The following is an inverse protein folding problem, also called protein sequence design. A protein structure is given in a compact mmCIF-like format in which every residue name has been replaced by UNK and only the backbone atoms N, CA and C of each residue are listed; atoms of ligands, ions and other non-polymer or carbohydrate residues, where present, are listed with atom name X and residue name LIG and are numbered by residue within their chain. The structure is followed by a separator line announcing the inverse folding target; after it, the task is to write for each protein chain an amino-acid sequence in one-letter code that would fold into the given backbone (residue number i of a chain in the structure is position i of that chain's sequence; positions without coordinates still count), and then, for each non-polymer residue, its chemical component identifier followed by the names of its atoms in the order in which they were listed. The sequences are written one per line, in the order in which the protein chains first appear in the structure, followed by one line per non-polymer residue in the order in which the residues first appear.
data_IF_236659166721
#
_entry.id   IF_236659166721
#
_cell.length_a   1.000
_cell.length_b   1.000
_cell.length_c   1.000
_cell.angle_alpha   90.00
_cell.angle_beta   90.00
_cell.angle_gamma   90.00
#
_symmetry.space_group_name_H-M   'P 1'
#
loop_
_entity.id
_entity.type
_entity.pdbx_description
1 polymer ?
#
# COMPACT_ATOMS: atom_id res chain seq x y z
N UNK A 1 -26.87 17.16 -12.65
CA UNK A 1 -27.06 15.81 -12.13
C UNK A 1 -25.74 15.05 -12.11
N UNK A 2 -24.93 15.37 -10.71
CA UNK A 2 -23.59 15.06 -11.03
C UNK A 2 -24.06 13.53 -10.80
N UNK A 3 -23.70 12.37 -11.65
CA UNK A 3 -23.88 10.68 -12.29
C UNK A 3 -22.50 10.77 -10.74
N UNK A 4 -23.03 9.96 -9.90
CA UNK A 4 -22.40 8.98 -8.70
C UNK A 4 -21.96 8.33 -9.42
N UNK A 5 -20.24 8.11 -9.94
CA UNK A 5 -19.51 7.64 -10.99
C UNK A 5 -18.82 6.76 -9.81
N UNK A 6 -19.23 6.93 -8.55
CA UNK A 6 -18.13 5.72 -7.69
C UNK A 6 -19.21 4.35 -7.64
N UNK A 7 -20.47 4.31 -8.75
CA UNK A 7 -22.27 3.39 -8.01
C UNK A 7 -21.25 2.47 -9.95
N UNK A 8 -20.24 3.07 -10.31
CA UNK A 8 -19.93 2.23 -11.59
C UNK A 8 -18.78 1.67 -11.39
N UNK A 9 -18.18 2.08 -10.19
CA UNK A 9 -16.78 1.24 -9.82
C UNK A 9 -17.59 -0.55 -9.16
N UNK A 10 -16.86 -1.69 -10.13
CA UNK A 10 -17.36 -2.82 -9.57
C UNK A 10 -16.41 -3.37 -8.44
N UNK A 11 -15.39 -3.00 -8.38
CA UNK A 11 -13.99 -3.01 -7.95
C UNK A 11 -13.17 -2.38 -7.33
N UNK A 12 -12.82 -2.22 -6.29
CA UNK A 12 -12.07 -1.32 -5.18
C UNK A 12 -11.02 -2.18 -4.59
N UNK A 13 -9.34 -1.74 -5.50
CA UNK A 13 -8.46 -2.39 -5.23
C UNK A 13 -7.17 -0.93 -4.44
N UNK A 14 -7.16 -1.79 -3.33
CA UNK A 14 -6.04 -0.83 -2.84
C UNK A 14 -4.73 -1.74 -2.36
N UNK A 15 -3.77 -1.12 -2.77
CA UNK A 15 -2.24 -1.41 -2.48
C UNK A 15 -1.86 -0.35 -1.42
N UNK A 16 -0.95 -0.89 -0.44
CA UNK A 16 -0.54 -0.19 0.63
C UNK A 16 1.05 -0.21 1.04
N UNK A 17 2.01 0.89 0.46
CA UNK A 17 3.07 0.35 0.76
C UNK A 17 3.63 1.08 2.10
N UNK A 18 4.80 1.01 2.48
CA UNK A 18 5.62 1.05 3.68
C UNK A 18 6.77 2.40 3.54
N UNK A 19 6.66 3.27 4.66
CA UNK A 19 7.20 4.41 5.10
C UNK A 19 8.02 5.69 4.31
N UNK A 20 7.24 5.93 4.01
CA UNK A 20 7.59 6.91 2.97
C UNK A 20 6.98 8.41 2.49
N UNK A 21 6.83 9.65 2.50
CA UNK A 21 6.10 10.68 2.64
C UNK A 21 5.63 11.19 1.22
N UNK A 22 5.03 12.04 1.42
CA UNK A 22 4.35 12.48 -0.05
C UNK A 22 5.73 13.26 -0.76
N UNK A 23 6.27 14.05 0.08
CA UNK A 23 7.32 14.71 -1.11
C UNK A 23 8.86 14.15 -1.91
N UNK A 24 8.89 13.30 -0.58
CA UNK A 24 9.94 12.39 -0.67
C UNK A 24 9.87 11.27 -2.02
N UNK A 25 8.68 10.49 -2.36
CA UNK A 25 8.10 10.45 -3.55
C UNK A 25 7.56 10.87 -4.81
N UNK A 26 6.80 11.85 -4.23
CA UNK A 26 6.32 12.57 -5.81
C UNK A 26 6.37 14.29 -5.64
N UNK A 27 6.88 14.55 -4.27
CA UNK A 27 7.05 15.73 -4.26
C UNK A 27 8.00 16.83 -5.13
N UNK A 28 9.01 15.84 -5.99
CA UNK A 28 9.52 16.28 -7.19
C UNK A 28 8.52 16.46 -8.59
N UNK A 29 7.25 16.33 -8.47
CA UNK A 29 6.66 17.25 -9.18
C UNK A 29 6.23 18.09 -9.89
N UNK A 30 6.22 18.97 -8.15
CA UNK A 30 5.99 20.42 -8.44
C UNK A 30 7.42 21.18 -8.47
N UNK A 31 8.65 20.50 -8.42
CA UNK A 31 9.98 21.20 -8.32
C UNK A 31 10.25 20.93 -9.63
N UNK A 32 10.53 20.07 -10.01
CA UNK A 32 10.98 19.74 -11.69
C UNK A 32 10.28 18.73 -12.62
N UNK A 33 9.29 18.22 -11.98
CA UNK A 33 8.58 17.38 -12.80
C UNK A 33 7.14 18.30 -13.72
N UNK A 34 7.20 19.52 -13.74
CA UNK A 34 6.47 20.31 -14.55
C UNK A 34 4.96 20.63 -14.04
N UNK A 35 4.90 20.20 -12.71
CA UNK A 35 3.40 20.26 -12.11
C UNK A 35 3.00 21.09 -10.94
N UNK A 36 3.13 22.25 -11.75
CA UNK A 36 3.08 22.97 -10.25
C UNK A 36 1.75 23.35 -9.08
N UNK A 37 1.09 22.91 -9.98
CA UNK A 37 -0.60 23.10 -9.57
C UNK A 37 -0.66 21.95 -8.19
N UNK A 38 0.37 20.95 -8.23
CA UNK A 38 0.65 19.70 -6.82
C UNK A 38 1.23 20.67 -5.83
N UNK A 39 0.96 20.78 -4.38
CA UNK A 39 1.13 20.86 -3.56
C UNK A 39 2.59 20.04 -2.87
N UNK A 40 3.65 20.05 -3.86
CA UNK A 40 5.06 19.33 -4.06
C UNK A 40 6.18 20.13 -3.05
N UNK A 41 7.41 19.53 -3.60
CA UNK A 41 8.65 20.32 -3.17
C UNK A 41 8.84 21.28 -3.65
N UNK A 42 9.59 22.47 -3.05
CA UNK A 42 10.32 23.53 -3.41
C UNK A 42 11.68 23.54 -3.24
N UNK A 43 12.54 24.25 -4.19
CA UNK A 43 14.26 24.45 -3.59
C UNK A 43 14.14 25.54 -2.43
N UNK A 44 13.41 25.88 -1.66
CA UNK A 44 13.46 26.60 -0.42
C UNK A 44 13.69 26.05 0.95
N UNK A 45 12.76 24.57 0.68
CA UNK A 45 12.45 23.53 1.66
C UNK A 45 13.70 23.16 2.31
N UNK A 46 13.70 23.31 4.08
CA UNK A 46 15.00 23.38 4.57
C UNK A 46 14.88 22.90 5.60
N UNK A 47 15.44 21.59 6.30
CA UNK A 47 15.82 21.95 7.49
C UNK A 47 17.11 22.28 8.55
N UNK A 48 16.70 22.64 10.07
CA UNK A 48 18.06 23.43 10.18
C UNK A 48 18.27 21.93 11.48
N UNK A 49 20.10 22.38 11.57
CA UNK A 49 20.66 21.22 12.84
C UNK A 49 21.90 21.66 13.02
N UNK A 50 21.64 21.85 14.21
CA UNK A 50 23.60 22.45 15.19
C UNK A 50 23.89 23.84 13.98
N UNK A 51 22.78 24.78 13.85
CA UNK A 51 23.23 25.96 13.06
C UNK A 51 23.86 25.59 11.53
N UNK A 52 22.95 24.63 11.06
CA UNK A 52 23.31 24.21 9.50
C UNK A 52 22.12 24.17 8.59
N UNK A 53 22.25 24.27 7.70
CA UNK A 53 21.02 24.22 6.55
C UNK A 53 20.75 22.82 5.97
N UNK A 54 20.19 22.15 6.07
CA UNK A 54 19.43 21.08 5.29
C UNK A 54 18.40 21.30 4.37
N UNK A 55 19.01 21.39 3.00
CA UNK A 55 18.09 21.73 1.83
C UNK A 55 17.65 20.24 1.10
N UNK A 56 16.49 20.20 0.74
CA UNK A 56 15.58 18.88 -0.04
C UNK A 56 16.75 18.97 -1.42
N UNK A 57 17.41 17.69 -1.85
CA UNK A 57 18.17 17.29 -2.64
C UNK A 57 17.92 16.02 -3.30
N UNK A 58 17.95 15.81 -4.52
CA UNK A 58 17.85 14.44 -5.42
C UNK A 58 18.66 13.56 -4.88
N UNK A 59 18.45 12.46 -4.54
CA UNK A 59 19.27 10.85 -4.29
C UNK A 59 19.69 10.26 -4.98
N UNK A 60 21.14 9.73 -4.89
CA UNK A 60 21.58 9.14 -6.24
C UNK A 60 21.60 7.79 -6.10
N UNK A 61 20.47 6.98 -5.53
CA UNK A 61 20.62 5.85 -4.96
C UNK A 61 19.22 5.28 -4.74
N UNK A 62 18.62 4.06 -4.73
CA UNK A 62 17.06 3.92 -4.50
C UNK A 62 17.22 3.06 -3.64
N UNK A 63 18.63 2.41 -2.80
CA UNK A 63 18.23 1.74 -1.77
C UNK A 63 19.13 2.12 -0.29
N UNK A 64 18.65 2.61 0.66
CA UNK A 64 19.47 3.13 1.42
C UNK A 64 20.38 1.64 2.23
N UNK A 65 21.36 2.11 3.37
CA UNK A 65 22.01 1.16 3.80
C UNK A 65 21.00 1.14 5.17
N UNK A 66 21.40 -0.58 5.62
CA UNK A 66 20.24 -0.94 7.06
C UNK A 66 20.49 0.32 7.43
N UNK A 67 21.54 0.08 8.28
CA UNK A 67 21.61 1.63 9.52
C UNK A 67 21.61 3.06 9.06
N UNK A 68 20.66 3.01 8.40
CA UNK A 68 19.74 4.89 7.66
C UNK A 68 18.41 4.48 8.05
N UNK A 69 18.09 3.80 8.18
CA UNK A 69 16.64 3.78 8.35
C UNK A 69 16.22 4.71 9.80
N UNK A 70 15.11 5.68 8.95
CA UNK A 70 14.54 6.75 9.72
C UNK A 70 14.04 6.42 10.68
N UNK A 71 13.95 7.22 11.97
CA UNK A 71 12.79 6.79 13.23
C UNK A 71 11.35 6.93 12.95
N UNK A 72 10.27 6.19 13.20
CA UNK A 72 8.96 6.52 12.64
C UNK A 72 8.09 6.27 14.14
N UNK A 73 8.61 6.38 15.19
CA UNK A 73 8.04 6.13 16.59
C UNK A 73 6.98 7.55 16.88
N UNK A 74 5.49 7.61 17.76
CA UNK A 74 5.31 8.56 17.98
C UNK A 74 6.05 9.65 18.65
N UNK A 75 7.18 9.11 19.23
CA UNK A 75 8.01 10.08 19.99
C UNK A 75 8.99 11.39 19.10
N UNK A 76 9.25 9.98 18.04
CA UNK A 76 10.16 10.38 16.59
C UNK A 76 8.95 11.60 15.63
N UNK A 77 7.94 10.91 15.66
CA UNK A 77 7.33 11.81 14.68
C UNK A 77 6.74 13.37 15.40
N UNK A 78 6.72 13.02 16.72
CA UNK A 78 6.02 14.16 17.46
C UNK A 78 7.83 15.73 17.33
N UNK A 79 9.06 15.12 17.05
CA UNK A 79 10.24 15.97 16.78
C UNK A 79 10.36 16.26 15.75
N UNK A 80 9.91 15.50 14.74
CA UNK A 80 9.97 15.34 13.08
C UNK A 80 8.84 16.79 12.85
N UNK A 81 7.43 16.82 13.47
CA UNK A 81 6.75 17.78 12.97
C UNK A 81 6.92 18.93 13.41
N UNK A 82 7.49 18.87 15.09
CA UNK A 82 7.99 20.28 15.44
C UNK A 82 8.67 21.83 14.63
N UNK A 83 8.02 22.71 14.92
CA UNK A 83 8.19 23.98 14.68
C UNK A 83 7.99 23.84 12.89
N UNK A 84 6.87 23.05 12.55
CA UNK A 84 6.06 23.16 11.30
C UNK A 84 6.97 21.93 10.49
N UNK A 85 6.99 20.95 10.76
CA UNK A 85 8.24 20.01 10.12
C UNK A 85 9.88 20.25 10.32
N UNK A 86 10.34 21.15 11.10
CA UNK A 86 11.46 21.75 11.16
C UNK A 86 12.02 20.67 11.54
N UNK A 87 11.96 19.59 12.23
CA UNK A 87 12.69 18.63 13.51
C UNK A 87 13.46 17.17 12.26
N UNK A 88 12.87 16.66 11.35
CA UNK A 88 13.54 15.69 10.42
C UNK A 88 15.16 15.49 10.39
N UNK A 89 15.92 16.28 10.08
CA UNK A 89 17.06 15.87 10.60
C UNK A 89 17.96 16.45 12.20
N UNK A 90 17.04 16.91 12.83
CA UNK A 90 17.32 17.10 14.24
C UNK A 90 16.64 15.01 14.65
N UNK A 91 16.05 14.95 14.28
CA UNK A 91 15.53 13.47 14.87
C UNK A 91 16.23 12.30 14.24
N UNK A 92 16.59 12.66 12.84
CA UNK A 92 17.34 11.78 12.61
C UNK A 92 18.79 11.37 13.16
N UNK A 93 19.58 12.78 13.24
CA UNK A 93 20.78 12.93 13.85
C UNK A 93 21.16 12.32 15.18
N UNK A 94 19.78 12.55 16.05
CA UNK A 94 19.83 11.86 17.15
C UNK A 94 20.03 10.47 17.48
N UNK A 95 19.45 9.84 16.31
CA UNK A 95 19.34 8.53 16.24
C UNK A 95 20.31 7.56 15.35
N UNK A 96 21.08 8.31 14.76
CA UNK A 96 21.92 8.53 13.62
C UNK A 96 23.43 9.31 13.97
N UNK A 97 23.90 9.14 15.30
CA UNK A 97 25.01 9.76 15.56
C UNK A 97 26.43 9.62 15.02
N UNK A 98 26.45 8.43 14.25
CA UNK A 98 27.13 7.93 13.68
C UNK A 98 27.62 7.95 11.86
N UNK A 99 26.51 8.59 11.10
CA UNK A 99 25.93 9.23 10.22
C UNK A 99 26.55 10.39 10.03
N UNK A 100 27.48 10.56 8.77
CA UNK A 100 27.68 11.63 8.30
C UNK A 100 27.30 12.74 7.81
N UNK A 101 25.53 11.87 7.31
CA UNK A 101 24.88 12.82 6.32
C UNK A 101 23.46 12.56 6.81
N UNK A 102 23.25 13.60 8.05
CA UNK A 102 22.03 13.55 8.82
C UNK A 102 21.01 14.53 7.78
N UNK A 103 21.43 14.70 6.38
CA UNK A 103 20.57 15.50 5.28
C UNK A 103 19.70 14.71 4.77
N UNK A 104 19.99 12.94 4.95
CA UNK A 104 19.60 11.32 4.10
C UNK A 104 18.21 11.99 3.73
N UNK A 105 17.21 12.59 4.93
CA UNK A 105 15.71 12.55 5.28
C UNK A 105 15.26 13.30 4.81
N UNK A 106 15.73 14.44 4.30
CA UNK A 106 15.95 15.97 3.16
C UNK A 106 15.76 15.15 1.65
N UNK A 107 16.20 14.16 1.22
CA UNK A 107 16.56 13.53 -0.62
C UNK A 107 14.99 13.42 -0.48
N UNK A 108 15.21 13.18 -2.15
CA UNK A 108 13.83 13.25 -2.79
C UNK A 108 14.15 12.10 -4.19
N UNK A 109 13.43 11.18 -4.59
CA UNK A 109 13.47 10.63 -5.89
C UNK A 109 12.62 11.44 -6.88
N UNK A 110 12.73 11.29 -7.82
CA UNK A 110 12.12 11.72 -9.06
C UNK A 110 11.71 10.84 -10.59
N UNK A 111 11.11 11.25 -11.27
CA UNK A 111 10.53 10.66 -13.03
C UNK A 111 11.90 9.29 -13.22
N UNK A 112 13.02 9.82 -13.07
CA UNK A 112 14.01 8.86 -13.60
C UNK A 112 14.33 7.81 -12.69
N UNK A 113 14.05 7.69 -11.07
CA UNK A 113 14.11 6.80 -9.95
C UNK A 113 12.73 6.52 -9.90
N UNK A 114 11.72 7.05 -10.20
CA UNK A 114 10.53 6.50 -10.17
C UNK A 114 9.40 6.37 -11.14
N UNK A 115 9.80 5.80 -12.50
CA UNK A 115 9.44 5.69 -13.60
C UNK A 115 7.77 5.47 -13.36
N UNK A 116 7.35 4.55 -12.81
CA UNK A 116 5.89 3.76 -12.93
C UNK A 116 5.26 4.86 -11.89
N UNK A 117 5.75 5.49 -11.07
CA UNK A 117 4.97 7.22 -10.33
C UNK A 117 4.60 8.28 -11.11
N UNK A 118 6.02 8.37 -11.92
CA UNK A 118 5.61 9.27 -13.02
C UNK A 118 4.37 9.25 -13.84
N UNK A 119 4.72 7.75 -14.43
CA UNK A 119 3.64 7.20 -15.42
C UNK A 119 2.19 7.69 -14.85
N UNK A 120 1.73 7.36 -13.41
CA UNK A 120 0.66 7.18 -12.98
C UNK A 120 0.46 8.39 -12.72
N UNK A 121 0.90 9.28 -12.27
CA UNK A 121 0.87 10.91 -11.89
C UNK A 121 0.61 11.84 -13.29
N UNK A 122 1.35 11.42 -14.82
CA UNK A 122 0.64 11.78 -15.68
C UNK A 122 -0.85 11.35 -15.94
N UNK A 123 -0.67 9.92 -16.08
CA UNK A 123 -2.11 9.27 -16.80
C UNK A 123 -2.95 9.58 -15.78
N UNK A 124 -3.20 9.90 -14.63
CA UNK A 124 -3.96 9.70 -13.59
C UNK A 124 -4.46 10.65 -12.31
N UNK A 125 -4.85 10.88 -11.17
CA UNK A 125 -4.84 11.88 -10.21
C UNK A 125 -3.94 11.16 -9.20
N UNK A 126 -3.61 12.26 -8.77
CA UNK A 126 -2.54 12.64 -7.46
C UNK A 126 -3.90 12.72 -6.18
N UNK A 127 -3.09 12.74 -5.46
CA UNK A 127 -3.75 13.28 -4.38
C UNK A 127 -3.08 13.97 -3.36
N UNK A 128 -2.50 15.34 -3.28
CA UNK A 128 -1.62 15.93 -2.48
C UNK A 128 -1.83 16.27 -1.14
N UNK A 129 -2.90 16.01 -0.59
CA UNK A 129 -3.29 16.43 0.82
C UNK A 129 -3.73 14.66 1.93
N UNK A 130 -3.13 13.92 1.12
CA UNK A 130 -3.07 12.95 2.37
C UNK A 130 -2.34 12.73 3.12
N UNK A 131 -2.68 12.22 4.42
CA UNK A 131 -2.15 12.33 5.51
C UNK A 131 -2.19 10.75 6.24
N UNK A 132 -0.78 10.66 7.06
CA UNK A 132 -1.31 9.40 7.78
C UNK A 132 -2.07 9.29 8.79
N UNK A 133 -3.07 8.64 9.12
CA UNK A 133 -3.90 9.00 10.09
C UNK A 133 -3.71 9.37 11.63
N UNK A 134 -2.49 8.74 11.88
CA UNK A 134 -1.42 9.02 12.99
C UNK A 134 -0.39 9.61 12.69
N UNK A 135 0.19 10.29 13.90
CA UNK A 135 1.77 10.83 14.27
C UNK A 135 2.23 10.12 14.02
N UNK A 136 2.46 8.73 14.21
CA UNK A 136 3.54 7.57 14.35
C UNK A 136 3.41 6.35 13.41
N UNK A 137 4.23 5.09 14.04
CA UNK A 137 4.25 4.17 13.16
C UNK A 137 3.54 3.31 12.11
N UNK A 138 3.84 2.56 11.76
CA UNK A 138 2.56 1.84 10.83
C UNK A 138 1.56 0.86 11.17
N UNK A 139 2.50 0.38 12.47
CA UNK A 139 0.59 -0.56 12.58
C UNK A 139 -0.23 0.10 12.98
N UNK A 140 -0.76 1.50 13.97
CA UNK A 140 -1.20 2.57 14.37
C UNK A 140 -2.38 3.14 12.82
N UNK A 141 -0.97 3.29 12.06
CA UNK A 141 -1.81 3.79 10.36
C UNK A 141 -2.43 2.64 9.78
N UNK A 142 -1.97 1.60 9.46
CA UNK A 142 -2.67 0.40 8.99
C UNK A 142 -3.98 -0.18 9.33
N UNK A 143 -4.18 0.21 11.23
CA UNK A 143 -5.15 -0.32 11.83
C UNK A 143 -6.39 0.78 11.29
N UNK A 144 -5.89 1.73 11.08
CA UNK A 144 -6.95 2.92 10.76
C UNK A 144 -7.26 2.50 9.25
N UNK A 145 -6.50 2.03 8.45
CA UNK A 145 -6.47 1.69 6.97
C UNK A 145 -7.88 1.03 6.67
N UNK A 146 -8.22 0.12 8.45
CA UNK A 146 -8.79 -1.31 8.02
C UNK A 146 -9.83 -1.36 9.46
N UNK A 147 -10.20 -0.32 10.16
CA UNK A 147 -10.95 -0.61 11.24
C UNK A 147 -11.04 1.16 12.01
N UNK A 148 -10.56 1.93 11.32
CA UNK A 148 -11.00 3.54 11.61
C UNK A 148 -10.33 3.86 12.88
N UNK A 149 -9.25 3.24 13.50
CA UNK A 149 -8.64 3.34 15.26
C UNK A 149 -7.23 2.97 15.25
N UNK A 150 -6.56 3.40 16.21
CA UNK A 150 -5.36 3.23 16.40
C UNK A 150 -5.03 2.17 17.39
N UNK A 151 -6.07 1.25 18.18
CA UNK A 151 -6.26 0.67 19.39
C UNK A 151 -4.98 1.29 20.17
N UNK A 152 -5.34 2.41 20.88
CA UNK A 152 -4.43 3.16 21.92
C UNK A 152 -3.25 3.64 21.75
N UNK A 153 -2.71 3.22 20.63
CA UNK A 153 -0.78 3.74 20.51
C UNK A 153 -0.68 4.23 19.33
N UNK A 154 0.82 5.16 19.54
CA UNK A 154 1.20 5.77 18.47
C UNK A 154 2.46 5.15 18.10
N UNK A 155 2.80 3.82 18.64
CA UNK A 155 3.72 3.38 18.08
C UNK A 155 3.62 2.00 18.09
N UNK A 156 3.68 0.91 17.32
CA UNK A 156 3.65 -0.16 16.85
C UNK A 156 4.15 -1.17 18.08
N UNK A 157 3.36 -1.82 18.75
CA UNK A 157 3.70 -2.23 19.97
C UNK A 157 3.92 -3.86 19.64
N UNK A 158 4.77 -4.65 20.70
CA UNK A 158 5.16 -5.60 20.22
C UNK A 158 4.13 -6.40 20.13
N UNK A 159 3.74 -7.37 19.58
CA UNK A 159 2.80 -8.48 19.07
C UNK A 159 2.16 -9.18 20.43
N UNK A 160 0.89 -8.02 20.60
CA UNK A 160 -0.40 -9.03 20.71
C UNK A 160 -0.80 -8.70 19.83
N UNK A 161 -1.50 -9.89 18.72
CA UNK A 161 -2.45 -9.37 17.89
C UNK A 161 -3.47 -8.33 18.75
N UNK A 162 -4.05 -7.10 17.54
CA UNK A 162 -5.26 -6.26 17.76
C UNK A 162 -6.10 -6.52 18.04
N UNK A 163 -7.64 -5.94 19.06
CA UNK A 163 -8.65 -6.78 18.76
C UNK A 163 -9.70 -5.57 17.67
N UNK A 164 -9.61 -4.78 16.95
CA UNK A 164 -10.44 -3.62 16.36
C UNK A 164 -10.90 -4.55 15.57
N UNK A 165 -12.17 -3.90 15.28
CA UNK A 165 -13.21 -4.84 14.30
C UNK A 165 -12.84 -4.07 12.75
N UNK A 166 -12.50 -4.85 12.03
CA UNK A 166 -12.26 -4.48 10.50
C UNK A 166 -13.48 -4.14 9.53
N UNK A 167 -13.65 -3.38 8.58
CA UNK A 167 -14.75 -2.96 7.82
C UNK A 167 -14.76 -4.63 7.21
N UNK A 168 -14.03 -5.32 7.32
CA UNK A 168 -14.04 -6.48 6.21
C UNK A 168 -15.65 -7.36 6.50
N UNK A 169 -15.91 -7.30 8.04
CA UNK A 169 -17.10 -7.50 9.07
C UNK A 169 -18.05 -7.08 8.62
N UNK A 170 -18.45 -5.78 7.68
CA UNK A 170 -19.35 -5.10 6.87
C UNK A 170 -19.30 -5.68 5.84
N UNK A 171 -18.55 -5.90 5.06
CA UNK A 171 -18.50 -6.53 3.83
C UNK A 171 -19.16 -7.59 3.73
N UNK A 172 -18.92 -8.49 5.04
CA UNK A 172 -19.72 -9.88 5.15
C UNK A 172 -20.53 -9.82 5.18
N UNK A 173 -21.72 -8.75 6.20
CA UNK A 173 -22.73 -8.46 6.33
C UNK A 173 -23.66 -8.23 5.25
N UNK A 174 -22.68 -7.59 4.33
CA UNK A 174 -23.99 -6.86 3.40
C UNK A 174 -23.65 -7.83 2.06
N UNK A 175 -22.91 -8.91 2.14
CA UNK A 175 -22.50 -10.21 1.17
C UNK A 175 -21.60 -9.66 0.13
N UNK A 176 -21.06 -8.56 0.55
CA UNK A 176 -19.70 -8.07 -0.70
C UNK A 176 -19.03 -9.05 -0.63
N UNK A 177 -18.10 -9.57 -2.13
CA UNK A 177 -17.22 -10.28 -2.37
C UNK A 177 -16.11 -9.61 -1.78
N UNK A 178 -14.90 -10.11 -1.00
CA UNK A 178 -14.01 -9.46 -1.16
C UNK A 178 -12.62 -10.65 -0.63
N UNK A 179 -11.14 -10.03 -1.06
CA UNK A 179 -9.54 -11.09 -0.59
C UNK A 179 -9.03 -10.04 -0.17
N UNK A 180 -8.14 -10.38 0.57
CA UNK A 180 -6.48 -9.88 1.18
C UNK A 180 -5.49 -11.07 0.58
N UNK A 181 -4.68 -10.26 -0.30
CA UNK A 181 -3.65 -11.10 -1.39
C UNK A 181 -2.55 -10.46 -0.51
N UNK A 182 -1.29 -11.43 -0.39
CA UNK A 182 -0.18 -11.05 0.47
C UNK A 182 0.95 -12.28 -0.46
N UNK A 183 1.98 -12.14 0.01
CA UNK A 183 2.98 -13.36 -0.05
C UNK A 183 2.72 -14.42 0.86
N UNK A 184 3.43 -13.58 2.14
CA UNK A 184 2.96 -14.59 3.14
C UNK A 184 1.52 -14.50 3.83
N UNK A 185 1.17 -13.68 4.52
CA UNK A 185 -0.07 -13.61 5.55
C UNK A 185 -0.32 -12.17 5.18
N UNK A 186 -1.84 -11.92 5.14
CA UNK A 186 -1.90 -10.31 5.27
C UNK A 186 -2.02 -9.65 6.69
N UNK A 187 -0.92 -9.46 7.15
CA UNK A 187 -0.42 -8.81 8.39
C UNK A 187 -1.64 -7.56 8.50
N UNK A 188 -2.00 -6.79 7.93
CA UNK A 188 -2.84 -5.45 7.82
C UNK A 188 -4.26 -6.32 8.26
N UNK A 189 -4.75 -7.49 8.03
CA UNK A 189 -6.20 -7.77 8.56
C UNK A 189 -6.10 -9.11 9.78
N UNK A 190 -4.88 -9.42 9.95
CA UNK A 190 -4.70 -10.79 10.65
C UNK A 190 -4.26 -10.03 11.81
N UNK A 191 -3.70 -9.06 11.88
CA UNK A 191 -3.21 -8.29 13.26
C UNK A 191 -4.11 -7.20 13.60
N UNK A 192 -4.97 -6.59 12.81
CA UNK A 192 -5.87 -5.90 13.14
C UNK A 192 -7.19 -6.55 13.70
N UNK A 193 -8.12 -7.37 13.41
CA UNK A 193 -9.17 -8.26 14.17
C UNK A 193 -8.73 -10.02 14.12
N UNK A 194 -9.46 -10.08 15.42
CA UNK A 194 -8.84 -11.26 16.05
C UNK A 194 -9.68 -12.32 15.09
N UNK A 195 -10.92 -12.13 14.33
CA UNK A 195 -11.57 -13.32 13.44
C UNK A 195 -10.52 -13.47 12.33
N UNK A 196 -9.80 -12.56 11.73
CA UNK A 196 -9.15 -13.45 10.25
C UNK A 196 -7.99 -13.56 10.73
N UNK A 197 -7.57 -13.90 11.53
CA UNK A 197 -5.80 -14.43 12.59
C UNK A 197 -5.48 -15.51 11.36
N UNK A 198 -6.62 -16.48 10.67
CA UNK A 198 -5.98 -17.85 10.53
C UNK A 198 -5.60 -17.49 8.64
N UNK A 199 -5.32 -18.57 8.38
CA UNK A 199 -4.52 -18.52 7.13
C UNK A 199 -5.51 -18.64 6.11
N UNK A 200 -6.59 -18.91 6.95
CA UNK A 200 -7.58 -19.56 5.20
C UNK A 200 -8.59 -17.95 4.58
N UNK A 201 -8.33 -17.14 5.25
CA UNK A 201 -8.95 -15.64 4.76
C UNK A 201 -8.15 -15.34 4.02
N UNK A 202 -6.91 -15.54 2.58
CA UNK A 202 -6.10 -15.24 2.42
C UNK A 202 -6.01 -15.97 1.20
N UNK A 203 -5.30 -14.87 0.01
CA UNK A 203 -4.94 -15.34 -1.52
C UNK A 203 -3.35 -15.27 -1.50
N UNK A 204 -2.62 -16.13 -1.96
CA UNK A 204 -1.64 -15.24 -2.69
C UNK A 204 -1.80 -14.31 -3.60
N UNK A 205 -0.36 -13.25 -3.74
CA UNK A 205 -0.01 -12.37 -4.22
C UNK A 205 -0.37 -12.86 -5.91
N UNK A 206 0.63 -13.87 -6.14
CA UNK A 206 1.48 -14.21 -7.05
C UNK A 206 1.01 -15.73 -7.84
N UNK A 207 1.43 -16.47 -7.64
CA UNK A 207 1.53 -18.16 -8.36
C UNK A 207 2.64 -18.30 -7.30
N UNK A 208 1.83 -19.22 -6.35
CA UNK A 208 2.38 -19.96 -4.86
C UNK A 208 0.98 -21.38 -4.76
N UNK A 209 2.23 -22.57 -5.56
CA UNK A 209 1.33 -23.68 -5.95
C UNK A 209 0.37 -23.71 -7.11
N UNK A 210 -0.95 -24.55 -6.64
CA UNK A 210 -2.01 -24.42 -8.08
C UNK A 210 -2.93 -23.32 -7.52
N UNK A 211 -2.49 -21.96 -7.07
CA UNK A 211 -3.70 -20.89 -6.68
C UNK A 211 -2.45 -19.73 -7.69
N UNK A 212 -3.41 -19.04 -8.65
CA UNK A 212 -2.94 -17.99 -9.57
C UNK A 212 -2.87 -16.40 -8.99
N UNK A 213 -3.68 -16.38 -7.44
CA UNK A 213 -3.29 -15.24 -6.70
C UNK A 213 -4.23 -14.03 -7.27
N UNK A 214 -3.93 -12.81 -7.17
CA UNK A 214 -4.57 -11.50 -7.13
C UNK A 214 -4.36 -11.25 -8.95
N UNK A 215 -3.20 -11.70 -9.88
CA UNK A 215 -3.32 -11.47 -10.82
C UNK A 215 -3.89 -12.03 -11.77
N UNK A 216 -3.98 -13.47 -11.10
CA UNK A 216 -5.03 -14.20 -12.05
C UNK A 216 -6.17 -14.14 -11.97
N UNK A 217 -6.78 -13.57 -10.51
CA UNK A 217 -7.87 -13.16 -10.30
C UNK A 217 -8.54 -11.92 -11.54
N UNK A 218 -7.35 -10.86 -11.60
CA UNK A 218 -7.69 -9.58 -12.09
C UNK A 218 -8.19 -10.02 -14.09
N UNK A 219 -6.31 -10.81 -14.37
CA UNK A 219 -6.94 -11.14 -16.14
C UNK A 219 -7.82 -12.18 -15.96
N UNK A 220 -8.46 -13.07 -15.25
CA UNK A 220 -9.54 -13.68 -15.39
C UNK A 220 -11.28 -13.16 -15.15
N UNK A 221 -10.74 -11.80 -15.28
CA UNK A 221 -12.68 -11.34 -14.54
C UNK A 221 -12.83 -11.60 -13.42
N UNK A 222 -12.21 -12.42 -12.41
CA UNK A 222 -12.86 -12.73 -10.98
C UNK A 222 -11.91 -12.15 -9.83
N UNK A 223 -12.00 -10.41 -10.19
CA UNK A 223 -11.52 -10.15 -8.72
C UNK A 223 -12.77 -9.79 -7.71
N UNK A 224 -12.81 -9.75 -6.16
CA UNK A 224 -13.68 -9.12 -5.59
C UNK A 224 -14.54 -8.17 -5.55
N UNK A 225 -15.40 -7.16 -5.29
CA UNK A 225 -15.54 -6.50 -4.97
C UNK A 225 -14.08 -5.51 -4.25
N UNK A 226 -14.01 -5.72 -3.56
CA UNK A 226 -13.04 -5.53 -2.51
C UNK A 226 -11.63 -5.91 -2.29
N UNK A 227 -10.73 -5.78 -2.82
CA UNK A 227 -8.95 -6.55 -2.94
C UNK A 227 -8.24 -5.93 -2.04
N UNK A 228 -7.78 -6.02 -1.24
CA UNK A 228 -6.51 -5.54 -0.46
C UNK A 228 -5.14 -6.39 -0.30
N UNK A 229 -4.26 -5.36 -0.96
CA UNK A 229 -3.21 -6.31 -1.19
C UNK A 229 -2.09 -5.61 -0.57
N UNK A 230 -0.96 -6.82 0.71
CA UNK A 230 -0.35 -6.30 1.53
C UNK A 230 1.13 -6.55 0.38
N UNK A 231 1.97 -5.59 0.26
CA UNK A 231 3.05 -5.87 -0.59
C UNK A 231 3.90 -7.32 0.21
N UNK A 232 5.26 -7.62 -0.18
CA UNK A 232 5.87 -8.52 0.50
C UNK A 232 6.71 -7.36 1.30
N UNK A 233 6.46 -7.81 3.01
CA UNK A 233 6.88 -6.87 3.97
C UNK A 233 8.91 -6.90 3.50
N UNK A 234 9.28 -5.80 3.81
CA UNK A 234 10.84 -6.11 3.65
C UNK A 234 11.66 -6.14 2.55
N UNK A 235 10.62 -6.56 1.45
CA UNK A 235 11.20 -6.75 0.14
C UNK A 235 10.62 -5.62 -1.11
N UNK A 236 9.79 -5.35 -1.67
CA UNK A 236 8.62 -4.47 -2.33
C UNK A 236 7.66 -3.91 -1.56
N UNK A 237 7.54 -3.78 -0.40
CA UNK A 237 6.99 -2.74 -0.07
C UNK A 237 7.49 -0.84 0.44
N UNK A 238 8.86 -0.87 -0.20
CA UNK A 238 9.39 0.41 0.13
C UNK A 238 10.14 0.58 1.88
N UNK A 239 9.85 -0.24 2.23
CA UNK A 239 10.06 0.51 3.70
C UNK A 239 12.16 -0.13 3.51
N UNK A 240 12.29 1.18 3.98
CA UNK A 240 14.00 1.28 4.04
C UNK A 240 14.51 0.01 4.75
N UNK A 241 15.87 -0.72 4.60
CA UNK A 241 16.37 -0.31 3.35
C UNK A 241 16.42 -0.95 1.97
N UNK A 242 15.07 -1.53 2.00
CA UNK A 242 14.27 -2.03 0.59
C UNK A 242 14.78 -1.04 -0.61
N UNK A 243 14.97 -1.50 -1.86
CA UNK A 243 15.20 -0.49 -2.95
C UNK A 243 14.21 -0.81 -3.68
N UNK A 244 13.72 0.67 -3.30
CA UNK A 244 12.16 1.62 -4.12
C UNK A 244 12.17 0.74 -5.72
N UNK A 245 12.74 0.50 -6.20
CA UNK A 245 12.90 -0.42 -7.72
C UNK A 245 11.86 -1.35 -7.68
N UNK A 246 11.86 -1.99 -6.23
CA UNK A 246 11.02 -3.31 -5.94
C UNK A 246 9.48 -3.04 -6.22
N UNK A 247 9.68 -1.62 -5.49
CA UNK A 247 7.74 -1.45 -5.42
C UNK A 247 7.55 -0.78 -6.53
N UNK A 248 8.10 -0.31 -7.41
CA UNK A 248 7.89 -0.02 -9.05
C UNK A 248 7.82 -0.82 -9.41
N UNK A 249 7.82 -1.94 -9.33
CA UNK A 249 8.17 -3.49 -10.01
C UNK A 249 6.78 -4.08 -9.93
N UNK A 250 6.55 -4.20 -8.31
CA UNK A 250 4.96 -4.26 -7.88
C UNK A 250 3.55 -3.38 -8.01
N UNK A 251 4.02 -2.36 -8.20
CA UNK A 251 2.79 -1.38 -8.96
C UNK A 251 2.90 -1.51 -10.35
N UNK A 252 3.92 -2.03 -10.79
CA UNK A 252 4.09 -1.91 -12.45
C UNK A 252 2.56 -3.20 -13.02
N UNK A 253 3.49 -4.12 -11.83
CA UNK A 253 2.46 -5.53 -12.24
C UNK A 253 1.03 -5.29 -11.40
N UNK A 254 0.41 -4.90 -10.70
CA UNK A 254 -0.70 -4.41 -10.13
C UNK A 254 -1.66 -3.74 -11.41
N UNK A 255 -1.03 -2.68 -12.21
CA UNK A 255 -1.43 -1.94 -12.62
C UNK A 255 -1.00 -2.59 -14.08
N UNK A 256 -0.60 -3.35 -14.62
CA UNK A 256 -0.64 -4.45 -15.37
C UNK A 256 -1.47 -5.21 -15.74
N UNK A 257 -2.01 -6.14 -14.17
CA UNK A 257 -2.83 -6.94 -14.24
C UNK A 257 -4.62 -6.48 -14.56
N UNK A 258 -4.54 -5.59 -13.64
CA UNK A 258 -6.15 -4.77 -13.98
C UNK A 258 -6.03 -4.43 -15.11
N UNK A 259 -5.20 -2.93 -16.05
CA UNK A 259 -5.63 -2.41 -16.91
C UNK A 259 -5.79 -3.84 -18.39
N UNK A 260 -5.21 -4.94 -18.50
CA UNK A 260 -5.26 -5.96 -19.15
C UNK A 260 -6.39 -6.43 -18.99
N UNK A 261 -7.15 -6.42 -17.44
CA UNK A 261 -8.09 -7.38 -17.36
C UNK A 261 -9.52 -6.94 -17.84
N UNK A 262 -10.42 -7.97 -17.59
CA UNK A 262 -11.63 -7.36 -18.39
C UNK A 262 -12.67 -6.65 -17.79
N UNK A 263 -11.88 -5.94 -16.08
CA UNK A 263 -12.55 -5.26 -15.27
C UNK A 263 -12.40 -3.83 -15.08
N UNK A 264 -11.30 -3.63 -16.05
CA UNK A 264 -10.33 -1.84 -15.92
C UNK A 264 -11.75 -1.37 -16.06
N UNK A 265 -12.52 -0.95 -16.55
CA UNK A 265 -13.72 0.27 -16.57
C UNK A 265 -14.54 0.11 -15.63
N UNK A 266 -14.62 -0.87 -15.18
CA UNK A 266 -14.83 -0.25 -13.06
C UNK A 266 -14.42 -0.85 -12.56
N UNK A 267 -13.00 -0.90 -12.20
CA UNK A 267 -12.07 -0.91 -11.17
C UNK A 267 -11.60 0.68 -10.87
N UNK A 268 -11.67 0.64 -9.34
CA UNK A 268 -10.85 2.09 -8.71
C UNK A 268 -9.52 1.34 -7.99
N UNK A 269 -8.34 1.39 -8.36
CA UNK A 269 -6.91 1.73 -7.68
C UNK A 269 -6.70 2.39 -7.00
N UNK A 270 -6.61 2.25 -5.75
CA UNK A 270 -5.80 2.87 -4.38
C UNK A 270 -4.48 2.34 -4.53
N UNK A 271 -3.59 3.08 -4.73
CA UNK A 271 -2.10 2.98 -4.15
C UNK A 271 -1.69 4.15 -3.11
N UNK A 272 -1.66 3.88 -1.96
CA UNK A 272 -1.02 4.88 -0.78
C UNK A 272 0.26 4.18 0.40
N UNK A 273 0.93 4.99 0.97
CA UNK A 273 1.53 4.41 2.32
C UNK A 273 0.68 4.21 3.21
N UNK A 274 1.52 3.98 4.59
CA UNK A 274 1.06 3.89 5.85
C UNK A 274 1.26 5.23 6.72
N UNK A 275 2.65 5.23 6.82
CA UNK A 275 3.61 6.47 7.39
C UNK A 275 4.39 6.85 6.18
N UNK A 276 5.16 7.88 6.76
CA UNK A 276 6.11 8.71 6.40
C UNK A 276 7.68 7.99 6.32
N UNK A 277 7.78 7.22 7.07
CA UNK A 277 8.86 6.56 7.42
C UNK A 277 10.06 7.32 7.88
N UNK A 278 10.04 8.72 8.79
CA UNK A 278 10.83 9.62 8.83
C UNK A 278 11.45 10.56 8.10
N UNK A 279 10.85 10.51 6.76
CA UNK A 279 11.50 11.48 5.97
C UNK A 279 10.48 12.29 5.61
N UNK A 280 11.06 13.75 4.96
CA UNK A 280 10.76 14.87 5.24
C UNK A 280 8.93 15.04 4.15
N UNK A 281 8.63 16.20 4.72
CA UNK A 281 7.43 16.78 4.21
C UNK A 281 7.08 17.93 4.32
N UNK A 282 6.86 19.17 3.27
CA UNK A 282 7.01 20.51 4.28
C UNK A 282 5.78 20.82 4.60
N UNK A 283 4.40 19.45 4.77
CA UNK A 283 3.36 20.44 5.39
C UNK A 283 2.83 19.71 5.93
N UNK A 284 2.58 20.67 7.25
CA UNK A 284 2.69 20.41 8.85
C UNK A 284 1.41 19.23 9.03
N UNK A 285 1.04 18.52 9.20
CA UNK A 285 -0.02 17.88 9.77
C UNK A 285 -1.45 18.80 10.47
N UNK A 286 -2.36 18.82 9.93
CA UNK A 286 -3.62 19.49 10.54
C UNK A 286 -4.43 18.42 11.78
N UNK A 287 -4.99 19.71 12.21
CA UNK A 287 -6.30 18.93 13.38
C UNK A 287 -7.20 17.73 12.75
N UNK A 288 -7.39 17.22 13.07
CA UNK A 288 -8.20 16.04 13.41
C UNK A 288 -9.10 15.34 13.86
N UNK A 289 -10.81 14.63 13.37
CA UNK A 289 -11.42 14.43 14.13
C UNK A 289 -11.30 13.09 14.80
N UNK A 290 -11.66 12.79 15.83
CA UNK A 290 -11.19 11.71 16.54
C UNK A 290 -12.29 11.37 17.94
N UNK A 291 -12.85 9.98 18.03
CA UNK A 291 -13.59 10.07 19.54
C UNK A 291 -12.39 9.89 20.14
N UNK A 292 -10.81 9.06 20.28
CA UNK A 292 -10.80 9.60 21.44
C UNK A 292 -9.23 11.11 21.08
N UNK A 293 -8.89 11.48 21.90
CA UNK A 293 -8.68 13.00 22.06
C UNK A 293 -6.72 12.70 21.51
N UNK A 294 -6.43 11.66 22.28
CA UNK A 294 -5.17 11.32 21.55
C UNK A 294 -5.00 11.51 20.02
N UNK A 295 -6.07 11.04 19.41
CA UNK A 295 -5.62 11.08 18.19
C UNK A 295 -6.20 11.93 16.92
N UNK A 296 -6.39 13.42 17.42
CA UNK A 296 -6.57 14.20 17.57
C UNK A 296 -5.92 15.31 16.12
N UNK A 297 -4.85 14.79 15.99
CA UNK A 297 -4.19 15.28 14.97
C UNK A 297 -3.74 14.04 13.56
N UNK A 298 -3.49 14.65 12.85
CA UNK A 298 -3.34 13.72 11.46
C UNK A 298 -1.42 13.49 11.66
N UNK A 299 -1.03 12.51 10.80
CA UNK A 299 0.66 12.23 10.71
C UNK A 299 1.06 13.02 9.29
N UNK A 300 2.22 12.80 9.17
CA UNK A 300 2.60 13.41 7.99
C UNK A 300 2.00 12.65 6.49
N UNK A 301 1.61 13.91 5.12
CA UNK A 301 1.57 13.37 4.16
C UNK A 301 2.11 12.14 3.62
N UNK A 302 1.55 11.31 3.18
CA UNK A 302 1.93 10.09 2.81
C UNK A 302 0.84 10.14 1.07
N UNK A 303 2.27 9.58 -0.26
CA UNK A 303 1.73 9.44 -1.70
C UNK A 303 0.25 8.77 -1.13
N UNK A 304 -0.84 9.49 -1.84
CA UNK A 304 -1.65 8.50 -2.67
C UNK A 304 -2.12 8.87 -4.12
N UNK A 305 -2.07 7.98 -4.81
CA UNK A 305 -2.42 7.88 -6.08
C UNK A 305 -3.98 7.43 -6.51
N UNK A 306 -5.05 7.63 -7.49
CA UNK A 306 -6.01 6.84 -7.50
C UNK A 306 -5.87 6.99 -9.06
N UNK A 307 -6.25 5.36 -9.28
CA UNK A 307 -6.10 4.37 -10.58
C UNK A 307 -7.03 4.27 -11.30
N UNK A 308 -8.09 4.65 -12.12
CA UNK A 308 -9.26 4.41 -12.94
C UNK A 308 -9.49 4.76 -14.31
N UNK A 309 -10.29 4.50 -15.10
CA UNK A 309 -10.44 4.95 -16.50
C UNK A 309 -11.38 5.99 -16.09
N UNK A 310 -12.27 6.16 -15.06
CA UNK A 310 -13.34 7.35 -15.12
C UNK A 310 -12.21 7.92 -14.39
N UNK A 311 -11.07 8.22 -14.76
CA UNK A 311 -10.30 9.57 -13.64
C UNK A 311 -9.54 10.52 -15.28
N UNK A 312 -9.65 12.02 -15.09
CA UNK A 312 -9.03 12.57 -16.17
C UNK A 312 -7.76 12.69 -15.72
N UNK A 313 -6.74 12.42 -17.40
CA UNK A 313 -5.56 11.90 -16.97
C UNK A 313 -4.55 13.81 -16.63
N UNK A 314 -3.40 13.00 -15.53
CA UNK A 314 -3.06 14.64 -14.89
C UNK A 314 -3.22 15.14 -13.84
N UNK A 315 -4.37 14.63 -13.12
CA UNK A 315 -5.71 15.53 -12.74
C UNK A 315 -4.54 15.65 -11.25
N UNK A 316 -5.11 16.44 -9.95
CA UNK A 316 -4.65 16.54 -8.69
C UNK A 316 -5.92 16.73 -8.07
N UNK A 317 -5.90 15.83 -6.15
CA UNK A 317 -7.38 15.91 -5.80
C UNK A 317 -6.21 16.81 -4.63
N UNK A 318 -6.84 17.79 -4.29
CA UNK A 318 -6.70 18.92 -2.90
C UNK A 318 -7.83 18.48 -1.56
N UNK A 319 -8.47 17.76 -1.57
CA UNK A 319 -8.94 16.77 -0.79
C UNK A 319 -8.12 16.45 0.68
N UNK A 320 -8.97 16.86 1.63
CA UNK A 320 -8.20 16.27 2.75
C UNK A 320 -8.54 14.84 2.83
N UNK A 321 -7.42 14.46 3.02
CA UNK A 321 -7.24 12.72 2.77
C UNK A 321 -6.53 11.85 4.04
N UNK A 322 -7.47 10.76 4.55
CA UNK A 322 -6.22 9.97 5.17
C UNK A 322 -7.00 8.32 5.08
N UNK A 323 -6.07 7.46 5.59
CA UNK A 323 -6.53 5.96 5.48
C UNK A 323 -7.97 5.31 5.16
N UNK A 324 -8.67 6.34 6.52
CA UNK A 324 -9.88 6.00 6.48
C UNK A 324 -11.49 6.99 5.54
N UNK A 325 -10.57 7.30 4.53
CA UNK A 325 -11.13 7.67 3.39
C UNK A 325 -11.26 6.45 2.34
N UNK A 326 -10.45 5.53 2.42
CA UNK A 326 -10.65 4.12 1.93
C UNK A 326 -11.77 3.41 2.70
N UNK A 327 -11.67 3.53 3.62
CA UNK A 327 -12.98 2.68 4.38
C UNK A 327 -14.31 3.60 3.89
N UNK A 328 -14.47 5.05 4.09
CA UNK A 328 -15.69 5.67 3.56
C UNK A 328 -15.93 5.56 1.85
N UNK A 329 -15.05 5.07 1.53
CA UNK A 329 -15.63 5.03 0.11
C UNK A 329 -15.55 3.75 -0.17
N UNK A 330 -15.71 2.58 0.46
CA UNK A 330 -15.68 1.45 0.61
C UNK A 330 -17.35 1.26 0.95
N UNK A 331 -17.41 1.53 1.95
CA UNK A 331 -18.79 1.71 3.19
C UNK A 331 -19.82 2.39 2.14
N UNK A 332 -19.16 3.78 1.20
CA UNK A 332 -20.20 4.20 0.75
C UNK A 332 -20.82 3.26 -0.85
N UNK A 333 -19.53 2.45 -1.16
CA UNK A 333 -19.89 1.88 -2.77
C UNK A 333 -20.53 0.61 -2.26
N UNK A 334 -20.17 -0.22 -1.25
CA UNK A 334 -21.22 -1.85 -1.22
C UNK A 334 -21.75 -1.72 0.04
N UNK A 335 -21.52 -0.92 1.15
CA UNK A 335 -22.38 -1.22 2.26
C UNK A 335 -23.66 0.03 2.83
N UNK A 336 -23.58 0.68 1.91
CA UNK A 336 -24.80 1.84 2.38
C UNK A 336 -26.35 0.45 2.38
N UNK A 337 -26.73 1.33 3.22
CA UNK A 337 -28.06 0.59 3.58
C UNK A 337 -29.54 1.48 3.15
N UNK A 338 -30.73 0.51 2.96
CA UNK A 338 -31.46 0.41 1.79
C UNK A 338 -32.05 2.65 2.48
N UNK A 339 -31.51 2.72 3.37
CA UNK A 339 -32.37 4.10 4.01
C UNK A 339 -31.14 5.38 3.94
N UNK A 340 -30.02 4.75 2.84
CA UNK A 340 -28.87 5.34 2.23
C UNK A 340 -28.01 5.50 3.72
N UNK A 341 -27.67 5.11 4.66
CA UNK A 341 -27.10 4.98 6.07
C UNK A 341 -26.00 4.11 5.83
N UNK A 342 -24.83 4.53 6.18
CA UNK A 342 -23.49 3.89 6.29
C UNK A 342 -23.46 2.79 7.29
N UNK A 343 -22.41 2.18 7.59
CA UNK A 343 -22.35 1.23 8.50
C UNK A 343 -21.14 2.24 9.64
N UNK A 344 -21.40 2.62 10.99
CA UNK A 344 -20.76 3.54 12.09
C UNK A 344 -19.38 2.34 12.22
N UNK A 345 -18.58 3.71 11.90
CA UNK A 345 -16.80 2.85 12.18
C UNK A 345 -16.46 3.85 13.16
N UNK A 346 -16.84 5.03 13.64
CA UNK A 346 -16.03 6.03 14.29
C UNK A 346 -16.51 7.17 14.01
N UNK A 347 -15.83 8.09 14.35
CA UNK A 347 -15.92 9.52 14.02
C UNK A 347 -15.40 10.01 12.79
N UNK A 348 -13.96 9.29 13.15
CA UNK A 348 -12.67 9.45 11.96
C UNK A 348 -13.22 9.05 10.56
N UNK A 349 -13.89 8.50 10.73
CA UNK A 349 -14.54 7.26 9.43
C UNK A 349 -15.98 8.35 8.61
N UNK A 350 -16.58 8.48 10.08
CA UNK A 350 -17.74 9.11 9.83
C UNK A 350 -17.50 10.69 9.25
N UNK A 351 -16.28 11.36 9.71
CA UNK A 351 -15.91 12.95 8.92
C UNK A 351 -15.10 12.69 7.78
N UNK A 352 -14.64 11.37 7.53
CA UNK A 352 -13.82 11.37 6.32
C UNK A 352 -14.29 11.59 4.72
N UNK A 353 -14.21 12.44 3.88
CA UNK A 353 -14.27 12.32 2.53
C UNK A 353 -13.94 11.09 1.50
N UNK A 354 -15.01 10.80 1.07
CA UNK A 354 -15.04 9.57 -0.21
C UNK A 354 -14.00 9.93 -2.05
N UNK A 355 -13.18 8.99 -1.64
CA UNK A 355 -12.49 9.16 -3.14
C UNK A 355 -13.43 9.10 -4.28
N UNK A 356 -14.34 8.64 -4.15
CA UNK A 356 -15.05 8.70 -5.00
C UNK A 356 -15.06 10.08 -6.27
N UNK A 357 -14.72 11.27 -5.39
CA UNK A 357 -14.91 13.03 -6.44
C UNK A 357 -14.13 12.80 -7.48
N UNK A 358 -12.83 11.78 -7.51
CA UNK A 358 -12.02 11.95 -8.53
C UNK A 358 -12.49 11.23 -9.62
N UNK A 359 -13.75 10.42 -9.22
CA UNK A 359 -13.98 9.94 -10.53
C UNK A 359 -14.90 10.56 -11.38
N UNK A 360 -14.24 11.91 -12.43
CA UNK A 360 -14.70 12.90 -13.17
C UNK A 360 -15.28 12.56 -14.23
N UNK A 361 -15.28 11.52 -14.75
CA UNK A 361 -15.12 11.15 -16.44
C UNK A 361 -16.43 10.35 -16.43
N UNK A 362 -17.47 10.93 -17.64
CA UNK A 362 -18.90 9.82 -18.20
C UNK A 362 -18.43 8.46 -18.87
N UNK A 363 -17.27 8.43 -19.34
CA UNK A 363 -16.83 7.64 -19.72
C UNK A 363 -15.51 7.15 -19.67
N UNK A 364 -15.18 5.65 -19.76
CA UNK A 364 -13.66 5.06 -19.10
C UNK A 364 -13.19 5.15 -20.58
N UNK A 365 -11.69 5.82 -20.03
CA UNK A 365 -10.82 5.61 -20.99
C UNK A 365 -9.87 4.34 -21.24
N UNK A 366 -9.12 4.52 -22.61
CA UNK A 366 -8.48 2.96 -22.88
C UNK A 366 -7.52 2.93 -21.77
N UNK A 367 -7.31 1.56 -21.48
CA UNK A 367 -5.66 1.81 -20.20
C UNK A 367 -4.72 2.48 -21.09
N UNK A 368 -3.91 3.31 -20.93
CA UNK A 368 -2.93 3.87 -21.20
C UNK A 368 -2.19 2.34 -21.09
N UNK A 369 -0.47 2.84 -22.09
CA UNK A 369 0.68 1.51 -21.98
C UNK A 369 1.56 2.25 -21.32
N UNK A 370 2.31 1.03 -20.58
CA UNK A 370 3.08 1.47 -19.93
C UNK A 370 4.28 1.84 -20.77
N UNK A 371 5.26 2.80 -20.17
CA UNK A 371 6.22 3.60 -21.02
C UNK A 371 7.77 2.37 -20.41
N UNK A 372 8.35 3.10 -21.87
CA UNK A 372 9.05 1.86 -22.16
C UNK A 372 10.58 2.05 -20.52
N UNK A 373 10.31 3.67 -20.26
CA UNK A 373 10.96 3.49 -19.28
C UNK A 373 10.92 2.71 -17.84
N UNK A 374 9.62 1.99 -17.46
CA UNK A 374 8.90 1.58 -16.50
C UNK A 374 9.78 -0.03 -16.53
N UNK A 375 9.78 -0.55 -18.56
CA UNK A 375 10.32 -1.74 -18.72
C UNK A 375 11.79 -1.70 -18.23
N UNK A 376 12.03 -0.80 -18.69
CA UNK A 376 13.53 -0.86 -18.74
C UNK A 376 14.28 -0.87 -17.88
N UNK A 377 13.40 0.12 -16.69
CA UNK A 377 14.03 -0.22 -14.73
C UNK A 377 13.81 -1.72 -14.50
N UNK A 378 12.41 -2.00 -14.27
CA UNK A 378 12.03 -3.61 -13.74
C UNK A 378 13.08 -4.28 -14.35
N UNK A 379 13.85 -4.58 -15.49
CA UNK A 379 14.40 -5.38 -16.11
C UNK A 379 15.98 -5.23 -15.33
N UNK A 380 16.22 -4.08 -15.68
CA UNK A 380 17.92 -3.31 -15.11
C UNK A 380 17.99 -4.69 -13.25
N UNK A 381 16.64 -3.86 -12.12
CA UNK A 381 16.49 -4.38 -11.14
C UNK A 381 16.26 -5.95 -11.28
N UNK A 382 15.19 -6.38 -12.10
CA UNK A 382 15.90 -8.01 -11.73
C UNK A 382 16.80 -8.91 -12.42
N UNK A 383 17.64 -7.95 -13.48
CA UNK A 383 18.66 -8.36 -13.76
C UNK A 383 19.94 -8.30 -12.61
N UNK A 384 20.05 -7.16 -12.05
CA UNK A 384 21.08 -6.81 -11.23
C UNK A 384 20.61 -7.87 -9.85
N UNK A 385 19.24 -8.12 -9.51
CA UNK A 385 19.10 -9.39 -8.23
C UNK A 385 19.28 -10.70 -8.61
N UNK A 386 19.29 -11.43 -10.05
CA UNK A 386 19.86 -12.58 -10.00
C UNK A 386 21.52 -12.55 -10.30
N UNK A 387 21.88 -11.28 -10.53
CA UNK A 387 23.50 -10.90 -10.20
C UNK A 387 24.19 -11.15 -9.04
N UNK A 388 23.38 -10.81 -8.10
CA UNK A 388 23.13 -10.85 -6.50
C UNK A 388 23.46 -12.06 -5.89
N UNK A 389 22.10 -12.88 -6.39
CA UNK A 389 21.93 -13.75 -6.00
C UNK A 389 22.98 -15.38 -6.84
N UNK A 390 23.35 -14.73 -7.73
CA UNK A 390 24.26 -15.94 -8.38
C UNK A 390 25.53 -15.61 -7.53
N UNK A 391 26.26 -14.54 -7.15
CA UNK A 391 27.18 -14.12 -6.33
C UNK A 391 27.36 -14.87 -4.88
N UNK A 392 26.04 -15.23 -4.08
CA UNK A 392 25.57 -15.43 -3.08
C UNK A 392 25.37 -17.35 -2.92
N UNK A 393 25.52 -17.78 -3.82
CA UNK A 393 25.98 -19.63 -3.72
C UNK A 393 25.18 -20.63 -3.11
N UNK A 394 23.91 -20.78 -3.73
CA UNK A 394 22.88 -21.64 -3.39
C UNK A 394 21.81 -21.34 -2.39
N UNK A 395 20.72 -21.04 -2.51
CA UNK A 395 19.06 -21.59 -1.82
C UNK A 395 19.10 -20.46 -0.75
N UNK A 396 19.19 -19.06 -0.44
CA UNK A 396 18.31 -17.98 -0.36
C UNK A 396 17.10 -17.91 -1.19
N UNK A 397 15.93 -17.92 -0.37
CA UNK A 397 14.94 -17.70 -1.04
C UNK A 397 14.18 -16.91 -1.58
N UNK A 398 14.05 -17.58 -2.77
CA UNK A 398 13.44 -16.75 -4.31
C UNK A 398 13.08 -15.81 -3.68
N UNK A 399 12.99 -14.25 -3.71
CA UNK A 399 12.13 -13.44 -4.11
C UNK A 399 11.70 -13.44 -5.07
N UNK A 400 10.24 -13.20 -4.53
CA UNK A 400 8.76 -13.38 -6.02
C UNK A 400 9.38 -12.43 -6.93
N UNK A 401 10.26 -13.46 -8.12
CA UNK A 401 10.25 -12.33 -9.44
C UNK A 401 8.63 -11.96 -9.67
N UNK A 402 8.45 -10.93 -10.06
CA UNK A 402 7.31 -10.56 -10.63
C UNK A 402 7.16 -11.27 -11.76
N UNK A 403 5.97 -12.25 -11.94
CA UNK A 403 5.68 -12.91 -13.17
C UNK A 403 5.76 -12.42 -14.74
N UNK A 404 6.43 -12.86 -15.31
CA UNK A 404 6.66 -12.17 -16.77
C UNK A 404 5.31 -12.25 -17.26
N UNK A 405 5.32 -11.21 -18.36
CA UNK A 405 4.09 -11.36 -18.93
C UNK A 405 3.21 -12.74 -19.85
N UNK A 406 4.75 -13.05 -20.38
CA UNK A 406 4.29 -14.21 -20.98
C UNK A 406 3.38 -15.35 -19.97
N UNK A 407 4.08 -15.47 -18.61
CA UNK A 407 3.17 -16.16 -17.56
C UNK A 407 1.87 -15.83 -17.11
N UNK A 408 1.90 -14.55 -16.93
CA UNK A 408 0.45 -13.64 -16.78
C UNK A 408 -0.53 -14.26 -18.28
N UNK A 409 -0.23 -13.51 -19.25
CA UNK A 409 -1.17 -14.53 -20.47
C UNK A 409 -1.42 -16.19 -20.49
N UNK A 410 -0.62 -16.84 -19.92
CA UNK A 410 -0.92 -18.29 -19.78
C UNK A 410 -1.85 -18.30 -19.13
N UNK A 411 -2.20 -17.60 -17.54
CA UNK A 411 -2.60 -18.11 -16.69
C UNK A 411 -4.33 -17.48 -17.33
N UNK A 412 -4.25 -15.84 -17.82
CA UNK A 412 -5.15 -15.66 -18.06
C UNK A 412 -5.92 -16.48 -19.39
N UNK A 413 -5.34 -17.56 -20.19
CA UNK A 413 -5.45 -18.67 -21.34
C UNK A 413 -6.31 -20.00 -20.34
N UNK A 414 -5.54 -20.12 -19.03
CA UNK A 414 -5.72 -21.54 -18.07
C UNK A 414 -7.17 -21.02 -17.40
N UNK A 415 -7.59 -19.81 -16.90
CA UNK A 415 -8.59 -19.46 -16.17
C UNK A 415 -9.92 -19.08 -17.28
N UNK A 416 -9.70 -18.70 -18.40
CA UNK A 416 -10.77 -18.96 -19.21
C UNK A 416 -11.26 -20.07 -20.06
N UNK A 417 -10.61 -21.17 -20.32
CA UNK A 417 -10.83 -22.43 -20.24
C UNK A 417 -11.83 -22.95 -19.27
N UNK A 418 -11.04 -22.61 -17.52
CA UNK A 418 -12.00 -22.78 -16.73
C UNK A 418 -12.83 -22.48 -16.41
N UNK A 419 -13.28 -21.40 -16.58
CA UNK A 419 -14.52 -20.34 -16.62
C UNK A 419 -15.31 -21.16 -17.26
N UNK A 420 -15.44 -20.89 -18.73
CA UNK A 420 -16.33 -21.75 -19.93
C UNK A 420 -16.14 -23.32 -19.87
N UNK A 421 -15.54 -23.97 -19.25
CA UNK A 421 -15.94 -25.29 -18.85
C UNK A 421 -16.87 -25.14 -17.74
N UNK A 422 -16.96 -24.49 -16.53
CA UNK A 422 -17.87 -24.40 -15.33
C UNK A 422 -19.04 -23.80 -16.01
N UNK A 423 -18.91 -22.92 -16.87
CA UNK A 423 -20.35 -22.02 -17.33
C UNK A 423 -21.46 -23.17 -18.38
N UNK A 424 -20.49 -24.27 -19.08
CA UNK A 424 -20.46 -25.02 -20.03
C UNK A 424 -21.61 -26.19 -18.88
N UNK A 425 -21.05 -26.71 -17.96
CA UNK A 425 -21.10 -27.43 -16.58
C UNK A 425 -22.33 -26.75 -16.20
N UNK A 426 -22.55 -25.55 -15.74
CA UNK A 426 -24.00 -24.98 -15.61
C UNK A 426 -24.56 -24.66 -16.38
N UNK A 427 -24.62 -24.76 -17.86
CA UNK A 427 -25.47 -24.98 -19.15
C UNK A 427 -25.66 -26.29 -19.20
N UNK A 428 -25.33 -27.45 -18.92
CA UNK A 428 -25.26 -28.57 -19.03
C UNK A 428 -26.12 -29.57 -17.95
N UNK A 429 -26.75 -29.58 -17.23
CA UNK A 429 -27.25 -29.62 -16.29
C UNK A 429 -27.33 -31.16 -15.97
N UNK A 430 -26.21 -31.83 -15.25
CA UNK A 430 -26.37 -32.78 -14.62
C UNK A 430 -26.41 -32.93 -12.74
N UNK A 431 -27.65 -33.21 -12.03
CA UNK A 431 -27.57 -33.22 -11.14
C UNK A 431 -26.49 -34.85 -10.78
N UNK A 432 -25.47 -34.23 -9.88
CA UNK A 432 -24.89 -35.47 -9.25
C UNK A 432 -24.95 -35.53 -7.85
N UNK A 433 -24.83 -36.47 -6.76
CA UNK A 433 -25.39 -36.97 -5.36
C UNK A 433 -24.57 -36.47 -4.77
N UNK A 434 -25.23 -36.43 -3.24
CA UNK A 434 -24.08 -35.97 -1.96
C UNK A 434 -23.73 -37.14 -1.28
N UNK A 435 -23.01 -36.69 -1.60
CA UNK A 435 -21.81 -37.84 -0.34
C UNK A 435 -20.48 -37.43 -1.39
N UNK A 436 -19.33 -37.03 -0.50
CA UNK A 436 -18.78 -37.60 0.74
C UNK A 436 -18.32 -36.62 1.70
N UNK A 437 -18.09 -36.98 2.77
CA UNK A 437 -17.71 -36.66 4.10
C UNK A 437 -16.35 -37.32 4.13
N UNK A 438 -15.57 -37.33 5.32
CA UNK A 438 -14.35 -37.51 6.06
C UNK A 438 -13.41 -38.56 5.22
N UNK A 439 -12.03 -38.21 5.04
CA UNK A 439 -11.04 -39.50 5.52
C UNK A 439 -9.67 -38.43 5.10
N UNK A 440 -8.89 -38.29 6.58
CA UNK A 440 -7.91 -38.45 6.57
C UNK A 440 -6.68 -38.51 5.77
N UNK A 441 -5.50 -37.44 6.16
CA UNK A 441 -4.22 -38.23 6.33
C UNK A 441 -3.68 -37.25 7.45
N UNK A 442 -3.03 -38.76 8.98
CA UNK A 442 -2.46 -38.25 9.17
C UNK A 442 -0.94 -38.79 8.63
N UNK A 443 0.30 -38.40 8.97
CA UNK A 443 1.68 -38.55 8.63
C UNK A 443 2.52 -37.89 7.73
N UNK A 444 2.79 -36.61 8.04
CA UNK A 444 4.69 -36.43 7.93
C UNK A 444 4.92 -35.76 9.40
N UNK A 445 5.55 -36.39 10.49
CA UNK A 445 6.39 -35.76 11.38
C UNK A 445 7.79 -35.65 10.52
N UNK A 446 7.86 -34.20 9.81
CA UNK A 446 9.46 -34.15 9.77
C UNK A 446 9.38 -33.04 10.75
N UNK A 447 10.95 -33.40 11.45
CA UNK A 447 11.08 -32.31 11.93
C UNK A 447 12.56 -31.02 11.54
N UNK A 448 10.76 -30.01 11.62
CA UNK A 448 10.99 -28.63 11.58
C UNK A 448 11.45 -27.46 12.65
N UNK A 449 12.57 -27.48 12.79
CA UNK A 449 13.05 -26.35 13.76
C UNK A 449 12.57 -25.71 13.26
N UNK A 450 11.23 -24.62 14.40
CA UNK A 450 11.00 -23.51 14.14
C UNK A 450 11.91 -22.08 14.43
N UNK A 451 12.22 -21.45 13.11
CA UNK A 451 13.31 -19.96 13.47
C UNK A 451 11.98 -19.44 14.10
N UNK A 452 12.25 -18.54 15.26
CA UNK A 452 11.71 -17.68 15.28
C UNK A 452 11.73 -16.54 15.31
N UNK A 453 11.26 -15.96 14.04
CA UNK A 453 11.72 -14.93 12.97
C UNK A 453 10.98 -13.63 13.48
N UNK A 454 10.67 -13.45 14.80
CA UNK A 454 9.81 -12.33 15.30
C UNK A 454 11.02 -11.30 15.88
N UNK A 455 12.13 -11.78 15.69
CA UNK A 455 13.37 -10.49 16.10
C UNK A 455 13.65 -9.69 15.49
N UNK A 456 13.16 -9.72 13.79
CA UNK A 456 13.42 -8.59 12.75
C UNK A 456 12.32 -7.43 13.01
N UNK A 457 11.36 -7.58 14.42
CA UNK A 457 10.67 -6.02 14.78
C UNK A 457 11.76 -5.55 16.28
N UNK A 458 12.55 -4.80 15.84
CA UNK A 458 13.34 -4.16 17.14
C UNK A 458 14.48 -4.73 18.02
N UNK A 459 15.74 -4.63 17.19
CA UNK A 459 17.09 -4.82 18.09
C UNK A 459 17.96 -3.39 18.03
N UNK A 460 17.42 -2.58 19.31
CA UNK A 460 17.83 -1.40 19.22
C UNK A 460 17.55 -1.10 20.77
N UNK A 461 17.49 -1.30 21.59
CA UNK A 461 17.40 -1.33 23.04
C UNK A 461 18.43 -2.14 23.86
N UNK A 462 19.83 -1.82 24.37
CA UNK A 462 20.43 -1.84 25.18
C UNK A 462 21.02 -0.86 26.29
N UNK A 463 20.82 0.15 26.66
CA UNK A 463 20.92 1.16 27.57
C UNK A 463 21.05 0.46 28.96
N UNK A 464 22.90 1.02 29.31
CA UNK A 464 23.34 0.43 30.06
C UNK A 464 22.78 0.08 31.61
N UNK A 465 22.32 -0.54 32.44
CA UNK A 465 22.98 -0.23 33.82
C UNK A 465 23.64 -1.29 34.45
N UNK A 466 24.51 -0.52 35.25
CA UNK A 466 26.44 -1.15 35.92
C UNK A 466 26.90 0.31 35.92
#
# INVERSE_FOLDING_TARGET
MTINSLARIDHIVVLMMENRSFDHMLGYLSLEGGRGEIDGLRSEHVNLHAGKAYGVHHLQRTALQPSQQPRNTGASVARQVHGHNGGFVSDYALHHPDDPDPGLVMGYYNGADLPMYDFLAREFCVCDRCHSSVPGATWPNRLYAVSGRAAGSKDSKRVPLYANKSFVRQLERHMVSWKFYSFWKPWTLALTDEHYRSSEFYEPFGEHGRRYGFVGDALAGSLPSVSWIDPHFFANDDHPPADVRAGQALVAQVYQALSRGPSWERTLLVITYDEHGGFFDHVPPPAAVDDDAAFRQYGVRVPMLLVSPLISAGSVCHELFDHTSILKTILQRFCRGADGALPAMGARVAAAKGLGMALDLDLPRPAPALPGSVHAQRRCWEDELRERHALDGFDAARPAMPMPDAEAGAVAAHRHLARSARNAIATHGKKAPQSIARRRRKDNHGDGRAVNWLDGFDTGDRAHEG
#
